data_IF_055196886545
#
_entry.id   IF_055196886545
#
_cell.length_a   1.000
_cell.length_b   1.000
_cell.length_c   1.000
_cell.angle_alpha   90.00
_cell.angle_beta   90.00
_cell.angle_gamma   90.00
#
_symmetry.space_group_name_H-M   'P 1'
#
loop_
_entity.id
_entity.type
_entity.pdbx_description
1 polymer ?
#
# COMPACT_ATOMS: atom_id res chain seq x y z
N UNK A 1 9.40 -13.69 -10.46
CA UNK A 1 7.75 -12.63 -10.58
C UNK A 1 7.33 -12.12 -12.07
N UNK A 2 6.30 -12.48 -11.89
CA UNK A 2 5.77 -12.03 -13.65
C UNK A 2 4.70 -10.79 -13.47
N UNK A 3 5.61 -9.31 -14.20
CA UNK A 3 4.94 -7.81 -14.06
C UNK A 3 4.16 -8.25 -15.56
N UNK A 4 2.63 -7.64 -15.38
CA UNK A 4 2.21 -7.81 -16.64
C UNK A 4 1.64 -6.09 -17.05
N UNK A 5 2.10 -5.02 -17.59
CA UNK A 5 1.88 -3.91 -17.49
C UNK A 5 1.51 -2.96 -16.33
N UNK A 6 2.69 -3.48 -15.28
CA UNK A 6 2.78 -2.88 -14.25
C UNK A 6 4.17 -1.69 -14.64
N UNK A 7 4.33 -0.78 -13.93
CA UNK A 7 4.92 0.52 -14.24
C UNK A 7 5.04 0.98 -13.12
N UNK A 8 6.45 0.94 -13.05
CA UNK A 8 7.76 1.47 -11.53
C UNK A 8 8.00 2.59 -12.02
N UNK A 9 8.54 3.60 -10.88
CA UNK A 9 8.96 4.84 -11.52
C UNK A 9 10.25 4.99 -10.82
N UNK A 10 10.83 5.73 -11.06
CA UNK A 10 12.55 5.86 -10.76
C UNK A 10 12.42 6.28 -9.33
N UNK A 11 14.07 5.31 -9.05
CA UNK A 11 13.75 5.51 -7.40
C UNK A 11 13.52 4.62 -7.20
N UNK A 12 12.49 3.58 -7.03
CA UNK A 12 11.26 3.03 -6.42
C UNK A 12 11.75 1.64 -6.03
N UNK A 13 11.91 1.21 -4.68
CA UNK A 13 12.88 -0.23 -4.38
C UNK A 13 11.57 -0.97 -4.15
N UNK A 14 11.42 -1.87 -4.71
CA UNK A 14 10.39 -2.97 -3.96
C UNK A 14 10.78 -4.01 -3.24
N UNK A 15 10.47 -4.73 -2.30
CA UNK A 15 11.64 -5.59 -1.90
C UNK A 15 10.11 -6.66 -1.11
N UNK A 16 10.36 -7.87 -1.01
CA UNK A 16 9.96 -9.26 -0.48
C UNK A 16 8.18 -8.89 -1.07
N UNK A 17 8.07 -8.27 -2.17
CA UNK A 17 6.13 -7.60 -2.56
C UNK A 17 5.51 -8.63 -3.95
N UNK A 18 4.86 -8.34 -3.74
CA UNK A 18 3.63 -9.30 -5.10
C UNK A 18 2.93 -7.77 -5.20
N UNK A 19 3.32 -7.89 -7.00
CA UNK A 19 2.54 -6.60 -7.34
C UNK A 19 1.81 -7.20 -9.07
N UNK A 20 0.71 -6.74 -8.63
CA UNK A 20 -0.18 -7.58 -9.38
C UNK A 20 -0.37 -6.77 -10.94
N UNK A 21 -1.26 -7.06 -12.39
CA UNK A 21 -1.25 -6.65 -13.56
C UNK A 21 -1.96 -5.23 -13.55
N UNK A 22 -1.20 -3.92 -14.21
CA UNK A 22 -1.79 -3.44 -14.25
C UNK A 22 -1.68 -1.98 -13.37
N UNK A 23 -0.56 -2.33 -12.57
CA UNK A 23 -0.79 -1.75 -10.98
C UNK A 23 0.20 -0.29 -12.09
N UNK A 24 0.30 0.88 -11.14
CA UNK A 24 1.18 1.83 -11.24
C UNK A 24 1.76 2.50 -10.28
N UNK A 25 2.82 2.32 -9.93
CA UNK A 25 3.57 2.94 -8.75
C UNK A 25 4.67 4.10 -8.82
N UNK A 26 4.61 5.54 -8.48
CA UNK A 26 5.33 6.45 -8.87
C UNK A 26 6.55 6.29 -8.45
N UNK A 27 7.22 7.54 -8.52
CA UNK A 27 8.48 7.25 -7.53
C UNK A 27 9.19 7.82 -7.04
N UNK A 28 10.25 7.15 -6.36
CA UNK A 28 11.03 7.41 -4.66
C UNK A 28 10.21 6.25 -4.06
N UNK A 29 8.77 5.74 -4.02
CA UNK A 29 8.54 4.81 -3.54
C UNK A 29 9.67 3.33 -2.94
N UNK A 30 9.15 3.44 -1.49
CA UNK A 30 9.46 2.14 -0.75
C UNK A 30 8.56 0.82 -0.39
N UNK A 31 8.27 -0.25 -0.93
CA UNK A 31 7.57 -1.30 -0.74
C UNK A 31 8.40 -2.29 0.04
N UNK A 32 7.61 -2.47 1.26
CA UNK A 32 8.60 -3.28 2.04
C UNK A 32 7.19 -4.77 2.25
N UNK A 33 7.62 -5.63 1.73
CA UNK A 33 6.38 -6.98 2.28
C UNK A 33 5.07 -6.52 1.64
N UNK A 34 4.47 -5.80 0.98
CA UNK A 34 3.49 -5.47 0.20
C UNK A 34 2.67 -6.16 -0.80
N UNK A 35 1.51 -6.31 -0.48
CA UNK A 35 0.67 -7.17 -1.68
C UNK A 35 0.23 -6.07 -2.21
N UNK A 36 -0.01 -5.79 -3.31
CA UNK A 36 -0.72 -4.77 -4.23
C UNK A 36 -1.52 -5.63 -4.91
N UNK A 37 -2.36 -5.68 -5.04
CA UNK A 37 -4.02 -5.85 -6.14
C UNK A 37 -3.21 -5.16 -7.65
N UNK A 38 -4.55 -5.73 -8.58
CA UNK A 38 -4.64 -5.28 -9.56
C UNK A 38 -5.13 -3.36 -9.95
N UNK A 39 -4.55 -2.93 -10.77
CA UNK A 39 -5.39 -1.65 -11.28
C UNK A 39 -5.11 -0.77 -10.09
N UNK A 40 -3.97 -1.06 -9.30
CA UNK A 40 -3.57 0.49 -8.20
C UNK A 40 -3.36 0.80 -8.55
N UNK A 41 -3.30 2.44 -7.93
CA UNK A 41 -2.51 3.54 -8.64
C UNK A 41 -1.33 4.19 -6.91
N UNK A 42 -0.59 4.22 -7.31
CA UNK A 42 0.34 4.63 -6.02
C UNK A 42 1.19 5.69 -6.19
N UNK A 43 1.25 6.87 -6.33
CA UNK A 43 1.22 8.29 -6.33
C UNK A 43 3.02 8.13 -5.80
N UNK A 44 4.17 9.56 -5.83
CA UNK A 44 5.57 9.43 -5.76
C UNK A 44 5.55 9.54 -3.97
N UNK A 45 6.59 8.84 -3.66
CA UNK A 45 7.39 8.88 -2.35
C UNK A 45 6.25 8.14 -1.23
N UNK A 46 6.01 7.52 -1.51
CA UNK A 46 4.61 6.57 -0.64
C UNK A 46 5.84 5.42 -0.41
N UNK A 47 5.36 5.21 1.45
CA UNK A 47 6.20 4.03 1.61
C UNK A 47 4.67 3.09 2.51
N UNK A 48 5.46 2.19 1.98
CA UNK A 48 4.33 0.96 2.13
C UNK A 48 5.44 -0.02 3.22
N UNK A 49 4.99 -0.67 4.59
CA UNK A 49 5.51 -1.72 5.60
C UNK A 49 6.57 -0.63 6.58
N UNK A 50 6.18 0.20 7.05
CA UNK A 50 7.47 1.13 7.37
C UNK A 50 7.01 0.92 8.73
N UNK A 51 7.88 1.48 9.71
CA UNK A 51 7.39 1.45 11.15
C UNK A 51 7.44 0.51 11.95
N UNK A 52 6.48 0.03 13.19
CA UNK A 52 6.93 -1.14 14.48
C UNK A 52 5.74 -1.36 13.77
N UNK A 53 5.86 -2.92 13.76
CA UNK A 53 5.14 -3.88 13.43
C UNK A 53 3.61 -3.72 15.18
N UNK A 54 2.35 -3.60 14.48
CA UNK A 54 1.10 -3.70 15.18
C UNK A 54 0.30 -5.14 14.34
N UNK A 55 -0.47 -5.31 15.93
CA UNK A 55 -1.81 -6.13 15.12
C UNK A 55 -2.97 -5.66 14.51
N UNK A 56 -3.04 -6.39 13.23
CA UNK A 56 -3.98 -5.18 12.31
C UNK A 56 -5.93 -5.58 13.33
N UNK A 57 -6.45 -4.37 13.32
CA UNK A 57 -7.49 -3.85 14.14
C UNK A 57 -8.77 -4.78 13.53
N UNK A 58 -8.53 -5.47 12.47
CA UNK A 58 -10.04 -6.32 11.79
C UNK A 58 -9.91 -7.47 11.82
N UNK A 59 -8.78 -7.82 11.42
CA UNK A 59 -8.36 -9.37 11.42
C UNK A 59 -6.98 -9.76 11.16
N UNK A 60 -6.61 -9.63 12.80
CA UNK A 60 -4.93 -9.92 12.97
C UNK A 60 -4.44 -11.32 12.83
N UNK A 61 -5.26 -12.03 12.14
CA UNK A 61 -4.75 -13.38 12.12
C UNK A 61 -4.60 -13.56 10.50
N UNK A 62 -5.33 -12.46 9.70
CA UNK A 62 -5.22 -12.58 8.32
C UNK A 62 -3.93 -11.74 7.80
N UNK A 63 -4.32 -10.26 8.56
CA UNK A 63 -3.29 -9.52 8.05
C UNK A 63 -2.18 -9.31 9.03
N UNK A 64 -0.81 -9.95 8.69
CA UNK A 64 0.31 -10.05 9.76
C UNK A 64 1.14 -10.18 9.03
N UNK A 65 2.56 -10.73 10.02
CA UNK A 65 3.53 -11.05 9.32
C UNK A 65 4.49 -10.02 8.62
N UNK A 66 3.58 -8.44 9.34
CA UNK A 66 4.07 -6.90 8.80
C UNK A 66 3.66 -6.48 7.37
N UNK A 67 2.88 -7.55 6.38
CA UNK A 67 2.61 -7.25 5.19
C UNK A 67 1.21 -6.04 5.39
N UNK A 68 1.57 -5.25 4.34
CA UNK A 68 0.49 -4.61 3.83
C UNK A 68 -0.26 -4.85 3.06
N UNK A 69 -1.17 -4.59 2.55
CA UNK A 69 -2.51 -5.17 1.78
C UNK A 69 -3.09 -4.06 1.05
N UNK A 70 -3.08 -3.75 -0.69
CA UNK A 70 -3.60 -2.77 -0.72
C UNK A 70 -4.51 -3.37 -1.89
N UNK A 71 -5.58 -3.11 -1.93
CA UNK A 71 -6.88 -4.03 -2.60
C UNK A 71 -6.89 -3.38 -3.87
N UNK A 72 -7.17 -3.72 -4.97
CA UNK A 72 -7.64 -3.56 -6.25
C UNK A 72 -8.21 -2.12 -6.44
N UNK A 73 -8.01 -1.62 -7.60
CA UNK A 73 -9.20 -0.71 -8.05
C UNK A 73 -8.15 0.55 -6.69
N UNK A 74 -7.36 0.41 -6.16
CA UNK A 74 -7.23 1.71 -4.21
C UNK A 74 -5.99 2.21 -5.32
N UNK A 75 -6.42 3.58 -4.86
CA UNK A 75 -5.59 4.64 -5.16
C UNK A 75 -5.01 5.24 -3.46
N UNK A 76 -3.45 5.55 -4.27
CA UNK A 76 -2.63 5.94 -2.82
C UNK A 76 -2.21 7.25 -3.10
N UNK A 77 -2.18 8.23 -2.65
CA UNK A 77 -2.04 9.38 -2.83
C UNK A 77 -0.54 9.68 -2.63
N UNK A 78 0.29 10.99 -3.06
CA UNK A 78 1.59 10.87 -2.71
C UNK A 78 2.12 11.30 -1.70
N UNK A 79 3.06 11.07 -1.53
CA UNK A 79 3.60 11.14 0.37
C UNK A 79 3.01 10.22 1.22
N UNK A 80 2.44 9.55 1.16
CA UNK A 80 1.72 8.74 2.45
C UNK A 80 2.91 7.46 2.95
N UNK A 81 2.90 7.28 4.14
CA UNK A 81 3.43 6.62 4.96
C UNK A 81 2.44 5.15 5.53
N UNK A 82 2.86 4.14 4.82
CA UNK A 82 2.15 2.96 5.63
C UNK A 82 2.82 1.96 6.41
N UNK A 83 1.81 1.89 7.91
CA UNK A 83 2.73 0.83 8.49
C UNK A 83 2.44 -0.44 8.16
N UNK A 84 3.08 -1.51 9.12
CA UNK A 84 2.71 -2.86 8.77
C UNK A 84 1.50 -3.21 8.94
N UNK A 85 1.30 -4.46 8.84
CA UNK A 85 -0.40 -5.01 8.78
C UNK A 85 -1.55 -4.31 8.39
N UNK A 86 -1.04 -3.61 7.47
CA UNK A 86 -2.16 -2.55 7.67
C UNK A 86 -3.04 -2.69 6.05
N UNK A 87 -4.03 -2.54 5.87
CA UNK A 87 -4.80 -2.65 4.58
C UNK A 87 -5.92 -1.31 4.10
N UNK A 88 -5.45 -1.20 2.89
CA UNK A 88 -5.68 -0.37 1.98
C UNK A 88 -7.22 -0.75 0.75
N UNK A 89 -8.21 -0.29 0.90
CA UNK A 89 -9.06 -0.84 -0.51
C UNK A 89 -9.69 0.98 -0.99
N UNK A 90 -9.64 1.02 -1.76
CA UNK A 90 -10.24 1.98 -2.77
C UNK A 90 -9.77 3.31 -2.76
N UNK A 91 -10.02 4.32 -3.14
CA UNK A 91 -10.04 5.41 -3.91
C UNK A 91 -9.76 6.65 -2.96
N UNK A 92 -8.54 6.66 -2.27
CA UNK A 92 -8.06 6.92 -1.16
C UNK A 92 -7.86 8.46 -1.65
N UNK A 93 -7.09 8.94 -0.68
CA UNK A 93 -6.92 11.02 -0.75
C UNK A 93 -6.19 10.92 0.52
N UNK A 94 -5.45 12.61 0.61
CA UNK A 94 -4.38 12.82 1.46
C UNK A 94 -5.51 13.58 2.56
N UNK A 95 -6.74 14.00 2.69
CA UNK A 95 -7.74 13.30 4.04
C UNK A 95 -7.82 12.36 4.44
N UNK A 96 -7.76 11.10 3.82
CA UNK A 96 -7.94 9.84 4.43
C UNK A 96 -6.76 9.52 5.48
N UNK A 97 -6.20 10.62 5.09
CA UNK A 97 -4.92 9.78 6.38
C UNK A 97 -4.61 10.93 7.66
N UNK A 98 -4.07 10.55 8.55
CA UNK A 98 -3.67 11.41 9.64
C UNK A 98 -2.06 11.70 9.33
N UNK A 99 -1.69 13.02 8.95
CA UNK A 99 -0.23 13.49 9.09
C UNK A 99 -0.02 13.01 7.97
N UNK A 100 -0.26 12.24 6.95
CA UNK A 100 0.26 11.76 5.56
C UNK A 100 0.19 10.42 5.87
N UNK A 101 -0.27 9.69 6.89
CA UNK A 101 0.41 8.43 7.62
C UNK A 101 -0.71 7.60 8.03
N UNK A 102 -0.81 6.06 8.03
CA UNK A 102 -1.68 5.10 8.45
C UNK A 102 -0.81 3.92 9.19
N UNK A 103 -0.91 4.79 10.45
CA UNK A 103 -0.32 3.76 11.63
C UNK A 103 -0.45 2.28 10.99
N UNK A 104 0.88 1.29 11.22
CA UNK A 104 0.75 -0.21 11.84
C UNK A 104 -0.50 -0.82 12.06
N UNK A 105 -1.28 -1.36 11.67
CA UNK A 105 -2.26 -2.39 11.71
C UNK A 105 -3.61 -1.86 11.74
N UNK A 106 -3.69 -1.23 10.91
CA UNK A 106 -4.90 0.06 10.61
C UNK A 106 -5.52 -0.59 9.18
N UNK A 107 -6.62 -0.49 9.35
CA UNK A 107 -7.35 -1.12 8.11
C UNK A 107 -8.20 0.69 7.81
N UNK A 108 -7.93 1.00 6.11
CA UNK A 108 -8.45 2.09 5.86
C UNK A 108 -9.34 1.64 4.68
N UNK A 109 -10.73 1.41 4.46
CA UNK A 109 -11.29 0.77 3.51
C UNK A 109 -12.44 2.41 3.03
N UNK A 110 -12.76 2.62 1.89
CA UNK A 110 -13.57 3.36 0.94
C UNK A 110 -13.79 3.01 0.05
N UNK A 111 -15.68 3.07 0.36
CA UNK A 111 -16.55 2.51 -0.24
C UNK A 111 -17.30 3.16 -1.43
N UNK A 112 -17.33 2.65 -2.86
CA UNK A 112 -18.37 3.12 -3.55
C UNK A 112 -17.61 3.61 -4.53
N UNK A 113 -16.10 3.52 -4.28
CA UNK A 113 -15.54 4.22 -5.51
C UNK A 113 -14.85 3.16 -6.49
#
# INVERSE_FOLDING_TARGET
MLFRSVTIGKGTVVRDSIIMNQTQIGEGCELNKAIVAEEVKIGNNVKLGVGEEADNDTAPHIYNHGIVTVGERSIIPNDISVGKNSVIFGVTSAADYEDSQLASGKTLIKAGE
#
